data_IF_125002451460
#
_entry.id   IF_125002451460
#
_cell.length_a   1.000
_cell.length_b   1.000
_cell.length_c   1.000
_cell.angle_alpha   90.00
_cell.angle_beta   90.00
_cell.angle_gamma   90.00
#
_symmetry.space_group_name_H-M   'P 1'
#
loop_
_entity.id
_entity.type
_entity.pdbx_description
1 polymer ?
#
# COMPACT_ATOMS: atom_id res chain seq x y z
N UNK A 1 -51.24 -2.06 -14.71
CA UNK A 1 -49.22 -2.70 -14.43
C UNK A 1 -48.70 -1.75 -15.57
N UNK A 2 -49.04 -0.27 -15.81
CA UNK A 2 -48.18 0.69 -16.63
C UNK A 2 -47.67 1.34 -16.10
N UNK A 3 -48.15 2.26 -15.49
CA UNK A 3 -47.73 3.51 -14.74
C UNK A 3 -46.70 3.60 -13.63
N UNK A 4 -46.25 2.60 -12.34
CA UNK A 4 -45.68 2.39 -12.00
C UNK A 4 -44.20 1.89 -12.34
N UNK A 5 -44.28 1.27 -13.30
CA UNK A 5 -42.87 1.09 -13.98
C UNK A 5 -42.43 1.85 -14.57
N UNK A 6 -42.79 2.94 -15.71
CA UNK A 6 -42.99 4.18 -16.35
C UNK A 6 -42.29 5.09 -15.33
N UNK A 7 -42.38 5.56 -14.43
CA UNK A 7 -42.28 6.25 -13.38
C UNK A 7 -40.73 5.72 -12.50
N UNK A 8 -40.14 4.47 -12.48
CA UNK A 8 -39.11 4.05 -12.14
C UNK A 8 -38.14 3.67 -12.78
N UNK A 9 -38.32 3.76 -14.51
CA UNK A 9 -37.34 4.20 -15.74
C UNK A 9 -37.22 5.72 -15.87
N UNK A 10 -37.93 6.60 -15.55
CA UNK A 10 -37.83 7.98 -15.77
C UNK A 10 -36.84 8.28 -14.70
N UNK A 11 -36.88 7.79 -13.06
CA UNK A 11 -35.95 8.34 -11.89
C UNK A 11 -35.01 7.94 -12.49
N UNK A 12 -34.11 6.89 -13.07
CA UNK A 12 -32.75 5.68 -13.32
C UNK A 12 -32.62 6.54 -14.27
N UNK A 13 -33.25 7.29 -15.30
CA UNK A 13 -32.79 7.97 -16.46
C UNK A 13 -32.05 9.55 -16.10
N UNK A 14 -32.19 9.97 -14.75
CA UNK A 14 -32.22 11.59 -14.55
C UNK A 14 -30.90 11.61 -13.86
N UNK A 15 -30.63 9.95 -12.85
CA UNK A 15 -29.50 10.11 -12.56
C UNK A 15 -28.10 9.46 -13.29
N UNK A 16 -28.64 8.71 -14.00
CA UNK A 16 -27.44 8.56 -15.43
C UNK A 16 -26.55 9.73 -15.66
N UNK A 17 -27.73 10.93 -15.66
CA UNK A 17 -26.94 12.55 -16.64
C UNK A 17 -26.63 13.18 -15.58
N UNK A 18 -26.38 13.13 -13.72
CA UNK A 18 -25.79 14.39 -13.01
C UNK A 18 -24.40 13.86 -12.98
N UNK A 19 -23.84 12.91 -12.67
CA UNK A 19 -22.29 12.54 -12.48
C UNK A 19 -21.20 13.14 -13.56
N UNK A 20 -21.69 13.90 -14.71
CA UNK A 20 -20.52 14.08 -15.12
C UNK A 20 -20.29 15.98 -14.95
N UNK A 21 -19.49 16.00 -13.47
CA UNK A 21 -19.06 17.43 -13.38
C UNK A 21 -17.93 17.47 -13.77
N UNK A 22 -17.59 18.01 -14.77
CA UNK A 22 -16.16 18.23 -15.63
C UNK A 22 -14.96 18.72 -14.91
N UNK A 23 -14.65 18.01 -13.28
CA UNK A 23 -13.67 18.74 -12.67
C UNK A 23 -12.23 18.03 -13.43
N UNK A 24 -11.95 18.63 -14.09
CA UNK A 24 -10.18 18.67 -14.77
C UNK A 24 -9.92 18.02 -13.32
N UNK A 25 -9.14 16.72 -13.27
CA UNK A 25 -8.60 16.16 -12.76
C UNK A 25 -7.32 16.17 -13.71
N UNK A 26 -6.76 17.54 -13.48
CA UNK A 26 -5.25 17.62 -14.15
C UNK A 26 -4.91 16.96 -12.71
N UNK A 27 -4.23 15.92 -12.61
CA UNK A 27 -2.90 14.95 -11.71
C UNK A 27 -2.15 15.84 -12.20
N UNK A 28 -1.44 16.42 -10.79
CA UNK A 28 -0.59 17.44 -10.41
C UNK A 28 0.77 16.70 -11.06
N UNK A 29 1.63 17.86 -12.41
CA UNK A 29 2.61 17.33 -12.88
C UNK A 29 3.19 16.53 -11.31
N UNK A 30 4.23 14.99 -11.86
CA UNK A 30 4.84 14.17 -10.84
C UNK A 30 6.00 15.70 -10.61
N UNK A 31 6.02 15.61 -8.94
CA UNK A 31 6.70 16.66 -8.28
C UNK A 31 8.33 15.88 -8.77
N UNK A 32 9.24 16.31 -10.08
CA UNK A 32 10.66 16.28 -10.35
C UNK A 32 11.45 16.62 -9.31
N UNK A 33 11.63 15.65 -8.33
CA UNK A 33 12.97 16.17 -7.07
C UNK A 33 14.19 16.50 -8.03
N UNK A 34 14.32 17.51 -8.23
CA UNK A 34 15.72 17.72 -8.98
C UNK A 34 16.71 17.12 -7.75
N UNK A 35 17.45 16.58 -7.80
CA UNK A 35 18.98 15.35 -7.63
C UNK A 35 19.86 16.36 -8.07
N UNK A 36 20.47 16.99 -7.13
CA UNK A 36 21.76 17.57 -7.36
C UNK A 36 22.95 16.81 -7.31
N UNK A 37 22.76 16.12 -8.70
CA UNK A 37 23.76 14.80 -8.55
C UNK A 37 25.58 16.04 -8.80
N UNK A 38 25.85 16.46 -7.86
CA UNK A 38 27.38 16.95 -7.74
C UNK A 38 27.98 15.96 -6.95
N UNK A 39 27.71 14.58 -6.82
CA UNK A 39 27.99 13.87 -5.56
C UNK A 39 28.75 12.29 -6.14
N UNK A 40 28.48 12.22 -7.55
CA UNK A 40 28.83 11.01 -8.23
C UNK A 40 30.42 11.13 -8.63
N UNK A 41 31.48 11.69 -7.50
CA UNK A 41 32.53 12.14 -7.46
C UNK A 41 33.66 10.93 -7.00
N UNK A 42 33.31 9.63 -6.13
CA UNK A 42 33.75 8.79 -6.22
C UNK A 42 33.46 7.41 -5.93
N UNK A 43 34.02 7.07 -7.22
CA UNK A 43 34.14 5.55 -7.62
C UNK A 43 35.30 5.02 -6.83
N UNK A 44 34.75 4.43 -5.16
CA UNK A 44 35.69 3.73 -4.92
C UNK A 44 35.67 2.23 -5.47
N UNK A 45 36.05 1.98 -5.85
CA UNK A 45 36.05 0.64 -6.18
C UNK A 45 36.07 -0.47 -4.76
N UNK A 46 34.93 -0.86 -4.24
CA UNK A 46 34.79 -1.94 -3.01
C UNK A 46 34.03 -3.33 -3.60
N UNK A 47 35.02 -4.52 -4.52
CA UNK A 47 34.57 -5.39 -4.93
C UNK A 47 34.59 -6.17 -3.51
N UNK A 48 33.99 -6.05 -2.90
CA UNK A 48 33.54 -6.90 -1.33
C UNK A 48 32.05 -6.68 -0.91
N UNK A 49 31.10 -5.76 -1.56
CA UNK A 49 29.48 -5.11 -1.56
C UNK A 49 28.81 -5.56 -2.48
N UNK A 50 29.10 -5.88 -3.74
CA UNK A 50 27.97 -5.97 -5.07
C UNK A 50 27.08 -7.10 -4.68
N UNK A 51 27.10 -8.63 -4.26
CA UNK A 51 26.41 -9.32 -3.99
C UNK A 51 24.94 -8.88 -2.79
N UNK A 52 25.82 -8.52 -1.64
CA UNK A 52 24.50 -8.14 -0.41
C UNK A 52 24.22 -6.64 -1.23
N UNK A 53 24.30 -5.75 -1.39
CA UNK A 53 23.76 -4.96 -2.17
C UNK A 53 22.29 -5.43 -2.97
N UNK A 54 23.01 -6.32 -3.69
CA UNK A 54 22.21 -6.46 -5.17
C UNK A 54 20.67 -7.61 -4.55
N UNK A 55 21.20 -8.26 -3.61
CA UNK A 55 20.75 -9.87 -2.73
C UNK A 55 19.46 -8.45 -1.87
N UNK A 56 19.93 -7.07 -1.10
CA UNK A 56 19.12 -5.89 -0.73
C UNK A 56 18.00 -5.45 -1.37
N UNK A 57 18.85 -5.39 -2.69
CA UNK A 57 17.73 -4.47 -3.78
C UNK A 57 16.56 -5.76 -4.06
N UNK A 58 16.78 -6.92 -4.50
CA UNK A 58 15.93 -8.15 -5.15
C UNK A 58 15.41 -7.90 -3.75
N UNK A 59 15.49 -8.28 -2.49
CA UNK A 59 14.48 -8.73 -1.86
C UNK A 59 13.73 -7.15 -1.57
N UNK A 60 14.11 -6.58 -1.23
CA UNK A 60 12.88 -5.27 -1.55
C UNK A 60 11.86 -4.81 -2.61
N UNK A 61 12.45 -5.48 -4.05
CA UNK A 61 11.98 -5.34 -5.19
C UNK A 61 10.82 -6.38 -5.11
N UNK A 62 11.10 -7.35 -4.84
CA UNK A 62 10.22 -8.67 -4.23
C UNK A 62 9.19 -7.89 -3.25
N UNK A 63 9.38 -7.63 -2.06
CA UNK A 63 8.19 -7.09 -1.33
C UNK A 63 7.47 -6.66 -1.90
N UNK A 64 8.15 -5.26 -2.24
CA UNK A 64 7.20 -4.07 -3.26
C UNK A 64 6.30 -4.62 -4.00
N UNK A 65 6.68 -5.74 -4.84
CA UNK A 65 6.15 -6.65 -5.82
C UNK A 65 4.94 -7.17 -5.40
N UNK A 66 5.21 -8.11 -4.26
CA UNK A 66 3.99 -8.71 -3.35
C UNK A 66 3.03 -7.85 -2.47
N UNK A 67 3.47 -6.36 -2.15
CA UNK A 67 2.73 -5.37 -1.47
C UNK A 67 1.84 -4.61 -2.34
N UNK A 68 2.32 -4.70 -3.58
CA UNK A 68 1.45 -3.86 -4.46
C UNK A 68 0.47 -4.80 -5.64
N UNK A 69 0.39 -6.39 -5.28
CA UNK A 69 0.35 -7.48 -5.90
C UNK A 69 0.57 -7.92 -6.90
N UNK A 70 1.59 -7.12 -7.32
CA UNK A 70 2.25 -7.67 -8.91
C UNK A 70 2.67 -8.94 -9.17
N UNK A 71 3.66 -9.27 -7.38
CA UNK A 71 3.73 -10.57 -7.50
C UNK A 71 2.60 -11.55 -6.99
N UNK A 72 1.91 -12.35 -7.30
CA UNK A 72 1.00 -13.19 -6.80
C UNK A 72 1.42 -14.69 -6.47
N UNK A 73 0.50 -15.86 -5.83
CA UNK A 73 0.41 -16.39 -5.29
C UNK A 73 1.60 -17.18 -5.02
N UNK A 74 2.73 -16.42 -4.24
CA UNK A 74 3.76 -17.08 -3.88
C UNK A 74 3.24 -17.82 -2.73
N UNK A 75 4.03 -18.84 -1.95
CA UNK A 75 3.77 -19.53 -0.56
C UNK A 75 4.53 -19.46 0.34
N UNK A 76 6.10 -19.01 0.39
CA UNK A 76 6.71 -19.20 1.43
C UNK A 76 7.58 -17.69 0.58
N UNK A 77 8.29 -17.30 1.79
CA UNK A 77 9.41 -15.89 1.54
C UNK A 77 10.52 -16.89 0.46
N UNK A 78 11.03 -15.90 -0.57
CA UNK A 78 12.37 -16.84 -1.16
C UNK A 78 12.99 -16.67 -0.24
N UNK A 79 13.88 -18.46 -0.30
CA UNK A 79 14.97 -18.36 0.98
C UNK A 79 16.34 -17.35 1.16
N UNK A 80 16.67 -17.02 -0.10
CA UNK A 80 17.06 -15.34 -0.25
C UNK A 80 17.11 -14.37 0.39
N UNK A 81 15.77 -14.69 0.88
CA UNK A 81 15.66 -13.01 0.95
C UNK A 81 14.85 -13.51 2.53
N UNK A 82 15.20 -14.39 3.38
CA UNK A 82 14.46 -14.70 4.76
C UNK A 82 15.34 -13.78 5.65
N UNK A 83 16.35 -13.14 5.78
CA UNK A 83 17.06 -12.83 6.38
C UNK A 83 16.91 -11.03 5.54
N UNK A 84 16.29 -11.04 5.03
CA UNK A 84 15.94 -9.20 4.31
C UNK A 84 14.64 -9.32 5.07
N UNK A 85 13.81 -9.99 5.03
CA UNK A 85 12.54 -10.01 5.84
C UNK A 85 12.34 -10.14 7.49
N UNK A 86 13.33 -10.92 7.90
CA UNK A 86 13.83 -10.44 9.47
C UNK A 86 14.33 -9.31 9.63
N UNK A 87 15.22 -8.79 9.04
CA UNK A 87 15.44 -7.50 9.51
C UNK A 87 14.74 -6.52 9.46
N UNK A 88 13.76 -6.60 7.95
CA UNK A 88 12.82 -5.53 8.05
C UNK A 88 11.62 -5.47 8.98
N UNK A 89 10.94 -6.98 9.02
CA UNK A 89 10.37 -7.05 10.15
C UNK A 89 10.50 -6.91 11.79
N UNK A 90 12.20 -7.03 12.16
CA UNK A 90 12.45 -7.00 13.91
C UNK A 90 13.10 -5.53 13.85
N UNK A 91 13.66 -5.11 12.71
CA UNK A 91 14.04 -3.08 12.83
C UNK A 91 12.59 -2.33 12.35
N UNK A 92 13.58 -0.97 11.84
CA UNK A 92 12.57 -0.26 11.81
C UNK A 92 11.56 0.14 10.72
N UNK A 93 12.17 -0.88 9.58
CA UNK A 93 10.89 -0.84 8.37
C UNK A 93 9.54 -1.12 8.30
N UNK A 94 9.37 -2.33 9.18
CA UNK A 94 7.69 -2.25 9.63
C UNK A 94 6.93 -1.60 10.05
N UNK A 95 8.14 -0.96 11.15
CA UNK A 95 7.04 0.06 12.38
C UNK A 95 6.94 1.52 11.89
N UNK A 96 7.85 2.06 10.75
CA UNK A 96 7.83 2.93 9.60
C UNK A 96 6.51 2.89 8.82
N UNK A 97 6.38 1.86 8.36
CA UNK A 97 5.42 1.48 7.17
C UNK A 97 4.08 1.63 8.04
N UNK A 98 3.74 0.73 9.12
CA UNK A 98 2.99 0.77 10.27
C UNK A 98 2.33 1.86 10.50
N UNK A 99 3.69 2.77 10.55
CA UNK A 99 2.92 4.15 11.13
C UNK A 99 2.38 5.31 10.51
N UNK A 100 2.75 4.99 9.00
CA UNK A 100 2.51 5.42 8.17
C UNK A 100 0.95 5.16 7.67
N UNK A 101 0.54 4.08 7.26
CA UNK A 101 -0.42 3.69 7.26
C UNK A 101 -1.70 4.13 8.46
N UNK A 102 -1.47 3.78 9.17
CA UNK A 102 -2.49 4.33 10.10
C UNK A 102 -2.26 6.18 10.50
N UNK A 103 -1.07 6.56 10.33
CA UNK A 103 -1.99 8.34 9.91
C UNK A 103 -2.24 8.49 9.15
N UNK A 104 -2.40 8.07 7.82
CA UNK A 104 -3.09 8.71 6.90
C UNK A 104 -4.03 7.79 6.99
N UNK A 105 -4.81 6.80 7.19
CA UNK A 105 -5.86 6.15 7.51
C UNK A 105 -6.74 7.05 8.40
N UNK A 106 -5.62 7.60 9.94
CA UNK A 106 -6.78 8.25 10.71
C UNK A 106 -7.06 9.83 9.99
N UNK A 107 -5.97 10.03 9.01
CA UNK A 107 -6.49 11.77 8.70
C UNK A 107 -7.43 11.00 7.65
N UNK A 108 -7.51 10.25 6.93
CA UNK A 108 -9.24 10.19 5.82
C UNK A 108 -10.23 10.15 7.01
N UNK A 109 -10.26 9.42 7.60
CA UNK A 109 -11.16 9.12 8.57
C UNK A 109 -11.50 10.65 9.06
N UNK A 110 -10.78 11.22 9.37
CA UNK A 110 -11.44 12.77 10.14
C UNK A 110 -12.09 13.70 9.10
N UNK A 111 -12.05 13.05 7.50
CA UNK A 111 -13.08 13.60 6.53
C UNK A 111 -13.87 13.22 6.25
N UNK A 112 -14.65 12.33 6.41
CA UNK A 112 -15.45 11.51 6.11
C UNK A 112 -16.57 12.17 7.37
N UNK A 113 -17.80 12.47 6.45
CA UNK A 113 -18.91 13.09 6.99
C UNK A 113 -19.60 12.22 7.71
N UNK A 114 -19.85 12.39 9.15
CA UNK A 114 -21.10 11.54 9.53
C UNK A 114 -22.25 11.16 9.41
N UNK A 115 -23.57 10.58 8.59
CA UNK A 115 -24.53 10.75 9.10
C UNK A 115 -25.68 10.80 10.09
N UNK A 116 -24.80 10.56 11.45
CA UNK A 116 -25.55 10.93 12.84
C UNK A 116 -26.42 9.52 12.95
N UNK A 117 -26.84 8.83 11.90
CA UNK A 117 -27.45 7.43 12.31
C UNK A 117 -26.97 6.17 13.38
N UNK A 118 -25.62 6.73 13.59
CA UNK A 118 -25.17 5.03 14.38
C UNK A 118 -24.92 4.40 13.31
N UNK A 119 -24.76 3.86 12.08
CA UNK A 119 -24.39 3.13 11.36
C UNK A 119 -23.13 2.90 10.61
N UNK A 120 -22.34 4.39 10.50
CA UNK A 120 -21.26 4.68 10.58
C UNK A 120 -19.85 3.07 10.82
N UNK A 121 -19.55 2.45 9.88
CA UNK A 121 -18.46 1.56 10.62
C UNK A 121 -17.11 1.72 9.87
N UNK A 122 -16.42 1.10 10.37
CA UNK A 122 -14.95 0.73 9.82
C UNK A 122 -14.48 -0.79 10.18
N UNK A 123 -14.13 -1.43 8.74
CA UNK A 123 -13.58 -3.02 9.25
C UNK A 123 -12.61 -2.99 8.91
N UNK A 124 -11.93 -4.17 9.59
CA UNK A 124 -10.19 -4.30 10.29
C UNK A 124 -10.51 -5.43 9.94
N UNK A 125 -9.31 -6.19 9.27
CA UNK A 125 -9.30 -7.72 9.77
C UNK A 125 -8.30 -8.04 10.82
N UNK A 126 -7.91 -9.49 11.33
CA UNK A 126 -7.98 -9.54 12.53
C UNK A 126 -5.94 -9.80 12.60
N UNK A 127 -5.72 -10.94 11.64
CA UNK A 127 -4.51 -11.60 11.37
C UNK A 127 -3.76 -10.71 10.47
N UNK A 128 -2.50 -10.13 11.07
CA UNK A 128 -1.51 -9.32 10.42
C UNK A 128 -1.81 -7.60 10.10
N UNK A 129 -2.86 -7.19 10.75
CA UNK A 129 -3.52 -6.39 10.92
C UNK A 129 -3.72 -5.52 12.44
N UNK A 130 -4.64 -6.79 13.42
CA UNK A 130 -4.92 -6.01 14.85
C UNK A 130 -3.54 -6.76 15.54
N UNK A 131 -3.80 -7.91 15.18
CA UNK A 131 -2.77 -8.94 15.85
C UNK A 131 -1.78 -9.30 14.82
N UNK A 132 -0.49 -9.97 15.58
CA UNK A 132 0.81 -9.86 15.21
C UNK A 132 1.04 -11.55 14.99
N UNK A 133 1.18 -12.17 14.09
CA UNK A 133 1.67 -13.88 13.84
C UNK A 133 3.12 -13.76 13.94
N UNK A 134 3.33 -12.52 14.33
CA UNK A 134 5.35 -12.52 13.64
C UNK A 134 5.59 -13.30 14.96
N UNK A 135 5.87 -14.10 15.91
CA UNK A 135 5.98 -14.46 16.80
C UNK A 135 6.33 -16.11 16.30
N UNK A 136 5.19 -16.44 15.99
CA UNK A 136 5.54 -17.92 15.13
C UNK A 136 5.63 -17.66 13.61
N UNK A 137 5.97 -16.34 12.98
CA UNK A 137 7.05 -16.81 11.62
C UNK A 137 8.10 -16.56 12.44
N UNK A 138 9.05 -15.86 13.15
CA UNK A 138 10.13 -15.87 14.06
C UNK A 138 10.64 -17.39 14.15
N UNK A 139 9.87 -18.47 14.82
CA UNK A 139 10.08 -19.71 15.19
C UNK A 139 10.17 -20.51 13.57
N UNK A 140 9.83 -19.96 12.53
CA UNK A 140 9.35 -20.58 11.48
C UNK A 140 10.14 -19.64 10.08
N UNK A 141 11.40 -19.33 10.45
CA UNK A 141 12.14 -18.46 9.31
C UNK A 141 11.67 -17.18 9.10
N UNK A 142 10.63 -16.98 9.37
CA UNK A 142 10.01 -15.30 8.84
C UNK A 142 9.47 -15.17 7.40
N UNK A 143 9.04 -16.85 6.82
CA UNK A 143 8.04 -17.24 6.20
C UNK A 143 8.09 -18.69 5.49
#
# INVERSE_FOLDING_TARGET
MNAFKLSIFLALCSFAASLNNPDSSTLPRPLIVENPQSLLGRVVDVEHGSGEEDLRMHCQSWRFGVETNNIRSWKTVPVECADYVKNYMMKRGYVYDLEMVAKEAGNYARTVQLVGDGNDIWIFDIDETLLSNLPYYVDHGFG
#
